data_IF_464699061836
#
_entry.id   IF_464699061836
#
_cell.length_a   1.000
_cell.length_b   1.000
_cell.length_c   1.000
_cell.angle_alpha   90.00
_cell.angle_beta   90.00
_cell.angle_gamma   90.00
#
_symmetry.space_group_name_H-M   'P 1'
#
loop_
_entity.id
_entity.type
_entity.pdbx_description
1 polymer ?
#
# COMPACT_ATOMS: atom_id res chain seq x y z
N UNK A 1 39.36 68.97 -22.65
CA UNK A 1 39.25 69.78 -21.44
C UNK A 1 38.61 68.88 -20.28
N UNK A 2 39.82 68.96 -19.42
CA UNK A 2 39.39 68.74 -17.95
C UNK A 2 38.95 67.57 -17.31
N UNK A 3 39.66 66.53 -17.22
CA UNK A 3 40.05 66.28 -15.25
C UNK A 3 39.15 65.78 -14.54
N UNK A 4 39.76 64.95 -13.30
CA UNK A 4 39.66 64.13 -12.47
C UNK A 4 38.62 63.23 -12.49
N UNK A 5 38.37 61.98 -11.36
CA UNK A 5 39.67 61.27 -10.98
C UNK A 5 39.32 60.62 -9.48
N UNK A 6 39.53 59.40 -9.44
CA UNK A 6 39.48 58.66 -8.03
C UNK A 6 38.32 58.14 -7.46
N UNK A 7 38.23 56.12 -7.63
CA UNK A 7 38.63 55.60 -6.79
C UNK A 7 38.25 55.56 -5.74
N UNK A 8 37.47 54.61 -5.28
CA UNK A 8 37.00 54.01 -3.90
C UNK A 8 36.56 52.49 -4.34
N UNK A 9 38.20 51.80 -3.50
CA UNK A 9 37.40 49.91 -3.36
C UNK A 9 36.59 49.63 -2.48
N UNK A 10 35.42 49.14 -2.45
CA UNK A 10 35.06 48.63 -1.12
C UNK A 10 34.16 47.06 -1.88
N UNK A 11 34.95 45.94 -1.49
CA UNK A 11 34.28 44.51 -0.72
C UNK A 11 33.09 43.85 -1.43
N UNK A 12 33.47 43.14 -2.65
CA UNK A 12 32.70 42.00 -2.76
C UNK A 12 32.21 40.81 -1.55
N UNK A 13 31.03 41.56 -0.78
CA UNK A 13 30.60 40.09 -0.11
C UNK A 13 30.32 38.77 -1.12
N UNK A 14 31.14 38.07 -0.14
CA UNK A 14 30.86 36.30 -0.70
C UNK A 14 29.40 36.53 -0.42
N UNK A 15 28.63 36.28 -0.68
CA UNK A 15 27.25 35.19 0.16
C UNK A 15 27.64 33.52 -0.86
N UNK A 16 28.18 33.18 -0.24
CA UNK A 16 28.30 31.72 -0.44
C UNK A 16 27.11 31.27 -0.06
N UNK A 17 25.87 30.79 -0.99
CA UNK A 17 24.53 30.27 -0.73
C UNK A 17 24.73 28.62 -0.46
N UNK A 18 25.11 28.71 0.77
CA UNK A 18 24.85 27.14 1.30
C UNK A 18 23.35 26.78 1.44
N UNK A 19 23.14 26.08 0.32
CA UNK A 19 22.20 25.31 -0.10
C UNK A 19 22.60 23.63 0.82
N UNK A 20 21.91 23.70 2.25
CA UNK A 20 22.09 22.73 2.68
C UNK A 20 20.81 21.87 2.27
N UNK A 21 21.40 20.63 1.58
CA UNK A 21 20.38 20.08 0.82
C UNK A 21 20.12 19.05 2.21
N UNK A 22 19.00 19.22 3.07
CA UNK A 22 18.33 18.06 3.90
C UNK A 22 17.94 16.94 3.19
N UNK A 23 18.20 15.93 2.69
CA UNK A 23 18.06 14.88 2.62
C UNK A 23 16.75 14.08 3.14
N UNK A 24 15.40 14.92 3.05
CA UNK A 24 14.29 14.31 2.85
C UNK A 24 13.86 13.05 2.91
N UNK A 25 14.20 12.15 4.07
CA UNK A 25 13.88 10.82 4.17
C UNK A 25 12.70 11.26 5.07
N UNK A 26 11.22 10.79 3.98
CA UNK A 26 10.26 10.49 4.27
C UNK A 26 10.06 8.78 3.83
N UNK A 27 9.82 7.82 4.74
CA UNK A 27 9.20 6.85 4.46
C UNK A 27 8.31 6.43 5.62
N UNK A 28 7.19 6.42 5.60
CA UNK A 28 5.98 6.00 6.85
C UNK A 28 4.89 5.27 6.14
N UNK A 29 5.16 3.66 6.75
CA UNK A 29 3.59 3.61 7.51
C UNK A 29 3.69 4.52 8.38
N UNK A 30 2.31 4.58 9.00
CA UNK A 30 2.05 5.31 10.33
C UNK A 30 2.65 5.03 11.53
N UNK A 31 3.53 6.00 11.40
CA UNK A 31 5.23 6.08 12.40
C UNK A 31 5.37 7.30 12.63
N UNK A 32 6.32 7.57 13.56
CA UNK A 32 7.00 9.17 13.87
C UNK A 32 8.25 9.56 13.08
N UNK A 33 8.72 8.72 11.83
CA UNK A 33 9.94 9.34 11.39
C UNK A 33 10.94 9.58 11.99
N UNK A 34 11.49 9.11 12.87
CA UNK A 34 12.12 9.11 13.75
C UNK A 34 13.52 8.52 13.66
N UNK A 35 14.40 8.72 13.42
CA UNK A 35 15.49 7.55 12.94
C UNK A 35 15.88 6.64 13.84
N UNK A 36 16.64 5.43 13.44
CA UNK A 36 16.44 3.95 14.94
C UNK A 36 17.88 5.09 16.08
N UNK A 37 17.17 4.51 16.93
CA UNK A 37 18.00 4.78 18.81
C UNK A 37 19.27 4.67 18.05
N UNK A 38 19.59 3.49 17.65
CA UNK A 38 21.26 2.91 17.42
C UNK A 38 22.32 4.03 16.46
N UNK A 39 21.23 4.94 15.56
CA UNK A 39 21.94 5.68 14.49
C UNK A 39 22.41 6.90 15.33
N UNK A 40 21.92 7.18 16.34
CA UNK A 40 22.06 8.78 16.74
C UNK A 40 22.75 8.72 18.57
N UNK A 41 22.64 7.75 18.80
CA UNK A 41 23.31 7.50 19.90
C UNK A 41 24.41 7.26 20.66
N UNK A 42 24.76 8.73 21.66
CA UNK A 42 26.57 9.19 22.21
C UNK A 42 26.48 8.21 23.45
N UNK A 43 25.39 6.77 23.53
CA UNK A 43 25.80 5.82 24.73
C UNK A 43 27.30 4.75 24.51
N UNK A 44 27.81 5.28 25.93
CA UNK A 44 29.34 4.20 25.53
C UNK A 44 29.22 2.98 25.19
N UNK A 45 27.86 2.25 26.34
CA UNK A 45 27.62 0.97 25.79
C UNK A 45 27.33 0.42 24.49
N UNK A 46 26.47 1.12 24.14
CA UNK A 46 26.38 1.13 22.84
C UNK A 46 27.20 1.45 21.80
N UNK A 47 28.52 1.76 21.62
CA UNK A 47 29.15 2.32 20.75
C UNK A 47 30.46 1.17 21.44
N UNK A 48 30.57 0.69 22.65
CA UNK A 48 31.67 -0.32 23.22
C UNK A 48 31.32 -1.82 22.74
N UNK A 49 30.08 -2.24 22.85
CA UNK A 49 29.32 -3.03 22.13
C UNK A 49 28.53 -2.75 21.02
N UNK A 50 29.88 -3.17 19.96
CA UNK A 50 28.71 -3.42 18.49
C UNK A 50 28.78 -5.13 18.95
N UNK A 51 28.15 -6.07 20.01
CA UNK A 51 27.32 -7.20 19.99
C UNK A 51 27.38 -7.42 18.31
N UNK A 52 28.08 -8.96 18.44
CA UNK A 52 27.69 -9.48 16.98
C UNK A 52 25.98 -9.24 17.13
N UNK A 53 25.28 -8.78 16.25
CA UNK A 53 23.76 -8.81 16.04
C UNK A 53 23.54 -10.12 15.43
N UNK A 54 22.77 -10.85 16.08
CA UNK A 54 22.10 -12.35 15.72
C UNK A 54 21.81 -12.43 14.72
N UNK A 55 22.08 -13.38 13.47
CA UNK A 55 21.65 -13.24 12.07
C UNK A 55 20.98 -14.32 11.64
N UNK A 56 19.12 -14.12 11.20
CA UNK A 56 18.17 -14.76 10.57
C UNK A 56 19.10 -14.90 9.18
N UNK A 57 19.21 -16.32 8.49
CA UNK A 57 19.15 -16.27 7.30
C UNK A 57 18.42 -17.16 6.66
N UNK A 58 17.47 -16.26 6.25
CA UNK A 58 16.24 -17.33 5.31
C UNK A 58 16.90 -17.90 3.80
N UNK A 59 15.98 -19.00 3.57
CA UNK A 59 16.06 -19.95 2.17
C UNK A 59 16.60 -19.09 1.58
N UNK A 60 17.72 -19.54 0.39
CA UNK A 60 17.29 -19.10 -1.29
C UNK A 60 16.12 -19.18 -1.46
N UNK A 61 15.49 -18.37 -2.65
CA UNK A 61 14.42 -18.64 -3.44
C UNK A 61 14.82 -19.57 -5.09
N UNK A 62 13.99 -20.51 -4.85
CA UNK A 62 13.74 -21.27 -6.16
C UNK A 62 13.13 -20.20 -7.26
N UNK A 63 13.88 -19.28 -8.17
CA UNK A 63 13.46 -17.88 -8.75
C UNK A 63 12.69 -18.52 -9.89
N UNK A 64 13.17 -19.67 -11.15
CA UNK A 64 12.77 -20.70 -12.19
C UNK A 64 11.43 -21.31 -11.82
N UNK A 65 11.38 -22.13 -10.60
CA UNK A 65 10.05 -22.17 -10.12
C UNK A 65 9.51 -21.12 -10.03
N UNK A 66 9.50 -20.09 -9.27
CA UNK A 66 8.58 -18.90 -8.77
C UNK A 66 8.05 -18.38 -10.12
N UNK A 67 8.64 -18.16 -11.47
CA UNK A 67 8.96 -17.98 -12.54
C UNK A 67 7.37 -18.74 -13.11
N UNK A 68 7.41 -19.71 -13.33
CA UNK A 68 6.79 -20.84 -13.72
C UNK A 68 5.19 -20.77 -12.83
N UNK A 69 5.21 -20.52 -11.72
CA UNK A 69 4.13 -20.72 -10.91
C UNK A 69 3.14 -19.20 -10.91
N UNK A 70 4.01 -18.12 -11.36
CA UNK A 70 3.60 -16.64 -11.56
C UNK A 70 2.62 -16.72 -12.82
N UNK A 71 3.00 -17.07 -13.67
CA UNK A 71 2.86 -17.78 -14.94
C UNK A 71 1.46 -18.32 -15.28
N UNK A 72 1.15 -19.29 -14.27
CA UNK A 72 -0.20 -20.02 -14.16
C UNK A 72 -0.94 -19.14 -13.16
N UNK A 73 -0.22 -18.59 -12.09
CA UNK A 73 -0.69 -17.74 -11.12
C UNK A 73 -1.80 -16.00 -12.39
N UNK A 74 -0.74 -16.04 -13.13
CA UNK A 74 -1.46 -14.58 -13.97
C UNK A 74 -2.42 -14.71 -14.78
N UNK A 75 -2.16 -16.74 -15.27
CA UNK A 75 -3.41 -17.11 -16.15
C UNK A 75 -4.52 -17.60 -15.78
N UNK A 76 -4.57 -17.42 -14.06
CA UNK A 76 -5.92 -18.39 -13.54
C UNK A 76 -6.53 -16.57 -13.01
N UNK A 77 -6.13 -15.33 -13.14
CA UNK A 77 -6.30 -14.05 -12.96
C UNK A 77 -6.19 -13.70 -11.62
N UNK A 78 -4.90 -14.39 -10.74
CA UNK A 78 -4.49 -14.30 -9.14
C UNK A 78 -3.77 -12.91 -9.32
N UNK A 79 -3.84 -12.18 -8.35
CA UNK A 79 -3.23 -11.04 -7.94
C UNK A 79 -1.82 -11.31 -8.53
N UNK A 80 -0.57 -10.30 -8.94
CA UNK A 80 0.96 -10.85 -8.92
C UNK A 80 1.23 -10.67 -8.11
N UNK A 81 1.77 -11.81 -7.81
CA UNK A 81 2.76 -12.14 -6.54
C UNK A 81 4.20 -11.48 -6.84
N UNK A 82 5.00 -10.69 -5.74
CA UNK A 82 5.93 -10.20 -5.55
C UNK A 82 7.01 -10.45 -4.72
N UNK A 83 6.33 -11.44 -3.18
CA UNK A 83 7.74 -11.92 -2.84
C UNK A 83 6.73 -13.07 -1.99
N UNK A 84 8.05 -14.10 -1.82
CA UNK A 84 7.68 -15.38 -1.05
C UNK A 84 7.72 -15.05 0.51
N UNK A 85 6.77 -15.74 0.81
CA UNK A 85 6.93 -15.60 2.81
C UNK A 85 7.58 -17.08 3.27
N UNK A 86 8.67 -16.57 4.13
CA UNK A 86 9.21 -17.56 4.77
C UNK A 86 8.72 -17.94 6.41
N UNK A 87 8.20 -18.94 6.53
CA UNK A 87 7.88 -19.14 8.23
C UNK A 87 9.30 -18.89 8.64
N UNK A 88 9.21 -18.30 10.16
CA UNK A 88 10.02 -18.42 11.04
C UNK A 88 9.24 -17.91 12.58
N UNK A 89 10.40 -17.98 13.49
CA UNK A 89 9.79 -17.65 14.59
C UNK A 89 10.99 -16.81 15.78
N UNK A 90 10.81 -15.72 15.11
CA UNK A 90 11.88 -14.52 15.90
C UNK A 90 10.88 -13.85 17.11
N UNK A 91 11.46 -13.33 18.57
CA UNK A 91 10.56 -13.09 19.73
C UNK A 91 11.95 -12.16 20.01
N UNK A 92 11.27 -11.49 21.06
CA UNK A 92 12.19 -10.45 22.25
C UNK A 92 13.05 -11.42 22.59
N UNK A 93 12.83 -12.93 22.79
CA UNK A 93 13.37 -14.11 23.80
C UNK A 93 14.42 -14.41 22.68
N UNK A 94 13.98 -15.05 21.61
CA UNK A 94 14.62 -15.44 20.44
C UNK A 94 15.23 -15.16 19.77
N UNK A 95 16.30 -15.08 18.97
CA UNK A 95 16.98 -14.57 17.59
C UNK A 95 17.37 -13.07 17.15
N UNK A 96 17.58 -12.64 18.64
CA UNK A 96 18.04 -11.39 18.88
C UNK A 96 19.05 -10.84 20.41
N UNK A 97 19.95 -9.82 20.28
CA UNK A 97 20.37 -9.37 21.28
C UNK A 97 19.82 -8.00 22.15
N UNK A 98 20.14 -8.45 23.28
CA UNK A 98 19.24 -6.75 24.10
C UNK A 98 21.04 -6.44 24.98
N UNK A 99 20.58 -5.06 24.25
CA UNK A 99 21.56 -4.13 25.04
C UNK A 99 21.13 -3.05 26.31
N UNK A 100 21.60 -3.19 26.90
CA UNK A 100 21.19 -2.17 28.47
C UNK A 100 21.88 -0.25 28.21
N UNK A 101 21.33 0.41 27.81
CA UNK A 101 21.61 1.97 28.13
C UNK A 101 22.18 2.36 29.15
N UNK A 102 22.88 3.13 29.35
CA UNK A 102 23.17 3.88 30.64
C UNK A 102 22.24 4.57 31.37
N UNK A 103 21.22 4.63 30.75
CA UNK A 103 19.55 5.57 31.66
C UNK A 103 18.57 4.48 32.05
N UNK A 104 19.28 2.96 31.65
CA UNK A 104 18.25 1.96 31.70
C UNK A 104 17.82 1.47 31.02
N UNK A 105 17.45 2.29 30.17
CA UNK A 105 16.44 1.80 29.20
C UNK A 105 17.28 0.44 28.10
N UNK A 106 16.89 -0.30 27.44
CA UNK A 106 17.06 -1.23 26.58
C UNK A 106 16.76 -1.08 25.06
N UNK A 107 17.82 -1.68 24.27
CA UNK A 107 17.70 -1.86 22.76
C UNK A 107 17.66 -3.98 22.58
N UNK A 108 16.75 -3.76 21.84
CA UNK A 108 17.17 -5.31 21.21
C UNK A 108 17.07 -5.14 19.59
N UNK A 109 18.30 -6.00 19.06
CA UNK A 109 18.17 -6.07 17.66
C UNK A 109 18.58 -7.61 17.15
N UNK A 110 17.75 -7.89 15.96
CA UNK A 110 18.42 -8.94 15.48
C UNK A 110 18.45 -8.60 13.67
N UNK A 111 19.41 -8.95 12.97
CA UNK A 111 19.52 -9.17 11.49
C UNK A 111 19.15 -9.97 10.95
N UNK A 112 18.45 -9.84 9.81
CA UNK A 112 17.46 -11.03 8.77
C UNK A 112 18.69 -10.55 7.76
N UNK A 113 18.97 -11.64 7.02
CA UNK A 113 19.34 -11.65 5.46
C UNK A 113 18.64 -12.89 4.73
N UNK A 114 18.12 -11.79 3.44
CA UNK A 114 17.51 -12.70 2.57
C UNK A 114 18.56 -12.60 0.66
N UNK A 115 19.14 -14.24 0.73
CA UNK A 115 20.04 -13.39 0.02
C UNK A 115 19.82 -13.01 -1.68
N UNK A 116 18.17 -13.53 -2.15
CA UNK A 116 17.86 -13.10 -3.09
C UNK A 116 16.39 -12.31 -3.16
N UNK A 117 16.52 -11.33 -2.40
CA UNK A 117 15.64 -10.16 -1.99
C UNK A 117 15.92 -9.09 -2.27
N UNK A 118 15.23 -8.49 -2.91
CA UNK A 118 14.96 -7.31 -3.47
C UNK A 118 14.39 -6.59 -2.58
N UNK A 119 13.45 -6.48 -1.44
CA UNK A 119 13.21 -5.78 -0.51
C UNK A 119 12.59 -6.67 0.51
N UNK A 120 12.30 -6.88 1.79
CA UNK A 120 11.50 -7.03 2.90
C UNK A 120 10.58 -6.92 3.64
N UNK A 121 9.47 -7.25 3.73
CA UNK A 121 8.78 -7.26 4.97
C UNK A 121 8.29 -8.05 5.96
N UNK A 122 8.19 -7.79 6.82
CA UNK A 122 7.91 -8.73 8.12
C UNK A 122 6.05 -8.68 8.43
N UNK A 123 5.62 -10.14 8.71
CA UNK A 123 4.22 -10.28 8.97
C UNK A 123 4.87 -10.80 10.55
N UNK A 124 4.10 -10.19 11.41
CA UNK A 124 3.94 -10.28 12.94
C UNK A 124 2.71 -11.03 13.46
N UNK A 125 2.91 -12.30 14.05
CA UNK A 125 1.76 -12.79 14.92
C UNK A 125 1.53 -12.51 16.11
N UNK A 126 2.22 -11.77 16.63
CA UNK A 126 1.86 -11.04 17.94
C UNK A 126 2.63 -9.60 17.80
N UNK A 127 1.68 -8.68 18.30
CA UNK A 127 2.49 -7.08 18.35
C UNK A 127 2.04 -6.40 18.97
N UNK A 128 2.82 -5.70 20.26
CA UNK A 128 2.26 -4.71 21.47
C UNK A 128 3.58 -3.50 21.43
N UNK A 129 3.19 -2.55 21.40
CA UNK A 129 4.24 -1.93 21.98
C UNK A 129 3.44 -0.64 22.67
N UNK A 130 4.17 -0.71 24.04
CA UNK A 130 4.14 -0.09 25.23
C UNK A 130 4.68 1.48 25.24
N UNK A 131 3.67 2.07 25.62
CA UNK A 131 3.93 4.00 25.88
C UNK A 131 5.63 4.08 26.06
N UNK A 132 6.06 5.17 25.03
CA UNK A 132 7.80 5.33 24.85
C UNK A 132 8.43 4.05 24.16
N UNK A 133 7.91 2.90 23.79
CA UNK A 133 8.21 1.78 22.74
C UNK A 133 8.06 2.29 21.68
N UNK A 134 9.33 1.83 20.80
CA UNK A 134 9.70 2.15 19.48
C UNK A 134 10.02 0.92 19.11
N UNK A 135 9.71 0.64 17.55
CA UNK A 135 10.36 -0.45 17.00
C UNK A 135 10.40 0.15 15.53
N UNK A 136 11.79 0.19 14.81
CA UNK A 136 12.60 0.20 13.05
C UNK A 136 12.57 -0.68 12.86
N UNK A 137 12.46 -0.85 11.72
CA UNK A 137 13.11 -2.03 10.61
C UNK A 137 14.34 -0.93 9.29
N UNK A 138 15.73 -1.45 8.91
CA UNK A 138 16.18 -0.75 8.02
C UNK A 138 17.12 -1.89 7.56
N UNK A 139 17.79 -0.93 6.19
CA UNK A 139 18.69 -2.01 5.82
C UNK A 139 19.80 -1.73 6.41
N UNK A 140 20.78 -2.83 6.59
CA UNK A 140 21.57 -2.94 7.77
C UNK A 140 23.56 -1.80 7.58
N UNK A 141 22.81 -1.73 5.69
CA UNK A 141 24.06 -0.47 5.28
C UNK A 141 23.71 0.77 5.86
N UNK A 142 22.16 1.15 6.67
CA UNK A 142 21.44 2.34 6.95
C UNK A 142 21.33 3.21 5.68
N UNK A 143 20.71 2.42 4.34
CA UNK A 143 20.83 2.94 3.45
C UNK A 143 18.98 3.60 2.95
N UNK A 144 18.07 2.70 3.79
CA UNK A 144 16.76 3.27 4.33
C UNK A 144 16.30 2.64 5.75
N UNK A 145 15.52 3.16 6.09
CA UNK A 145 14.52 2.66 7.42
C UNK A 145 13.56 3.01 7.36
N UNK A 146 12.11 2.15 8.34
CA UNK A 146 10.43 2.20 8.35
C UNK A 146 10.86 2.12 9.79
N UNK A 147 9.84 3.09 10.40
CA UNK A 147 9.76 3.33 11.98
C UNK A 147 9.57 5.04 12.34
N UNK A 148 9.32 5.24 13.75
CA UNK A 148 9.32 4.50 14.74
C UNK A 148 7.65 4.02 14.87
N UNK A 149 7.36 3.02 14.77
CA UNK A 149 6.20 2.06 15.05
C UNK A 149 5.95 2.17 16.58
N UNK A 150 4.86 2.42 17.43
CA UNK A 150 4.89 3.22 18.63
C UNK A 150 2.91 2.26 19.16
N UNK A 151 3.21 2.61 19.95
CA UNK A 151 1.47 2.38 20.24
C UNK A 151 0.53 3.02 19.66
N UNK A 152 0.91 3.51 18.48
CA UNK A 152 -0.23 4.14 17.35
C UNK A 152 -0.37 3.20 16.37
N UNK A 153 0.45 1.66 16.55
CA UNK A 153 -0.07 0.57 15.19
C UNK A 153 -0.09 -0.39 16.16
N UNK A 154 -0.95 -0.40 17.65
CA UNK A 154 -1.20 -1.45 18.57
C UNK A 154 -3.13 -1.54 17.71
N UNK A 155 -3.08 -2.99 17.39
CA UNK A 155 -4.51 -3.40 17.72
C UNK A 155 -5.37 -3.66 18.81
N UNK A 156 -6.55 -3.82 18.67
CA UNK A 156 -7.30 -4.69 19.91
C UNK A 156 -6.55 -5.53 20.61
N UNK A 157 -5.82 -6.09 20.25
CA UNK A 157 -5.49 -7.67 20.49
C UNK A 157 -3.95 -7.81 20.09
N UNK A 158 -3.09 -7.78 21.25
CA UNK A 158 -1.46 -8.05 20.77
C UNK A 158 -1.32 -9.24 20.32
N UNK A 159 -2.69 -10.13 19.54
CA UNK A 159 -2.52 -11.25 18.99
C UNK A 159 -3.21 -11.21 17.29
N UNK A 160 -3.25 -9.79 17.29
CA UNK A 160 -4.27 -9.42 15.90
C UNK A 160 -3.28 -9.03 15.20
N UNK A 161 -1.90 -9.42 15.34
CA UNK A 161 -0.36 -9.18 14.02
C UNK A 161 -0.26 -8.38 13.86
N UNK A 162 0.46 -7.86 12.96
CA UNK A 162 0.94 -6.22 12.20
C UNK A 162 1.82 -6.93 11.06
N UNK A 163 1.88 -6.04 10.29
CA UNK A 163 2.62 -6.19 8.52
C UNK A 163 3.48 -4.93 8.85
N UNK A 164 4.73 -4.82 8.54
CA UNK A 164 5.68 -3.82 7.99
C UNK A 164 5.84 -3.46 6.77
N UNK A 165 5.58 -2.47 6.18
CA UNK A 165 6.05 -1.78 4.61
C UNK A 165 7.51 -2.80 4.20
N UNK A 166 7.87 -2.54 3.17
CA UNK A 166 8.97 -2.90 2.26
C UNK A 166 10.17 -1.82 3.05
N UNK A 167 11.06 -2.49 2.78
CA UNK A 167 12.52 -2.54 3.13
C UNK A 167 13.51 -2.80 2.17
N UNK A 168 13.84 -2.03 0.76
CA UNK A 168 14.47 -2.07 -0.37
C UNK A 168 15.93 -2.80 -0.09
N UNK A 169 15.67 -3.94 0.53
CA UNK A 169 17.38 -4.53 0.96
C UNK A 169 17.52 -5.79 0.81
N UNK A 170 18.04 -6.56 0.96
CA UNK A 170 18.22 -8.29 0.78
C UNK A 170 18.99 -8.46 2.48
N UNK A 171 19.08 -7.40 3.36
CA UNK A 171 19.85 -7.39 4.45
C UNK A 171 19.31 -6.50 5.32
N UNK A 172 18.64 -6.67 6.87
CA UNK A 172 17.61 -5.46 7.09
C UNK A 172 18.63 -5.91 8.59
N UNK A 173 17.79 -4.84 9.70
CA UNK A 173 17.60 -4.98 10.99
C UNK A 173 16.69 -4.86 11.21
N UNK A 174 16.29 -5.44 12.79
CA UNK A 174 15.03 -5.30 13.64
C UNK A 174 15.70 -4.31 14.62
N UNK A 175 15.11 -3.30 15.02
CA UNK A 175 15.45 -2.40 16.43
C UNK A 175 14.34 -2.33 16.91
N UNK A 176 14.25 -2.86 18.25
CA UNK A 176 13.01 -2.30 19.44
C UNK A 176 13.82 -1.70 20.40
N UNK A 177 13.58 -0.51 20.48
CA UNK A 177 13.84 0.53 21.91
C UNK A 177 12.69 0.19 22.99
N UNK A 178 13.63 0.12 24.13
CA UNK A 178 12.07 0.06 24.84
C UNK A 178 12.74 0.73 26.19
N UNK A 179 12.20 1.74 26.67
CA UNK A 179 12.33 2.69 27.84
C UNK A 179 11.79 1.88 29.10
N UNK A 180 13.15 2.18 30.35
CA UNK A 180 13.49 1.71 31.48
C UNK A 180 11.91 1.32 32.61
N UNK A 181 10.67 1.97 32.14
CA UNK A 181 9.82 2.54 32.56
C UNK A 181 8.78 1.18 32.67
N UNK A 182 8.62 0.71 31.20
CA UNK A 182 8.21 0.01 30.68
C UNK A 182 8.73 -1.87 30.13
N UNK A 183 10.11 -1.83 31.08
CA UNK A 183 10.22 -2.91 30.43
C UNK A 183 10.09 -4.42 30.62
N UNK A 184 9.89 -5.11 29.64
CA UNK A 184 9.42 -6.75 29.90
C UNK A 184 7.84 -6.62 29.16
N UNK A 185 7.16 -5.13 28.90
CA UNK A 185 5.62 -5.02 28.41
C UNK A 185 5.35 -5.08 27.39
N UNK A 186 6.42 -4.96 26.35
CA UNK A 186 6.59 -5.39 24.61
C UNK A 186 6.64 -6.55 24.86
N UNK A 187 5.88 -6.74 23.37
CA UNK A 187 5.26 -7.82 22.80
C UNK A 187 5.27 -7.89 21.27
N UNK A 188 6.51 -8.70 20.54
CA UNK A 188 6.62 -9.01 19.27
C UNK A 188 7.63 -10.26 19.15
N UNK A 189 6.21 -10.56 17.54
CA UNK A 189 6.72 -12.40 17.32
C UNK A 189 6.61 -12.31 15.68
N UNK A 190 7.54 -12.19 14.97
CA UNK A 190 8.06 -12.03 13.52
C UNK A 190 7.32 -13.21 13.21
N UNK A 191 6.45 -13.89 12.90
CA UNK A 191 5.61 -15.12 12.04
C UNK A 191 6.05 -15.28 10.65
N UNK A 192 6.67 -14.33 9.73
CA UNK A 192 7.14 -14.59 8.13
C UNK A 192 7.94 -12.94 7.90
N UNK A 193 9.19 -13.59 7.07
CA UNK A 193 9.64 -12.56 6.36
C UNK A 193 9.74 -13.09 5.16
N UNK A 194 9.40 -12.01 4.45
CA UNK A 194 8.61 -12.01 3.22
C UNK A 194 9.96 -11.45 2.09
N UNK A 195 10.53 -12.54 1.19
CA UNK A 195 11.20 -11.89 0.56
C UNK A 195 11.00 -11.98 -0.76
N UNK A 196 10.75 -10.43 -1.16
CA UNK A 196 10.53 -10.09 -2.57
C UNK A 196 11.45 -10.14 -3.51
N UNK A 197 10.95 -11.03 -4.32
CA UNK A 197 11.97 -10.94 -5.42
C UNK A 197 11.23 -10.57 -7.00
N UNK A 198 10.29 -9.99 -6.96
CA UNK A 198 9.81 -8.95 -8.13
C UNK A 198 9.65 -7.42 -7.73
N UNK A 199 10.09 -6.38 -7.83
CA UNK A 199 10.60 -4.85 -7.55
C UNK A 199 8.88 -4.47 -7.51
N UNK A 200 8.53 -3.88 -6.64
CA UNK A 200 7.16 -3.19 -6.72
C UNK A 200 7.52 -1.79 -7.31
N UNK A 201 7.89 -1.79 -8.36
CA UNK A 201 9.06 -0.42 -8.52
C UNK A 201 10.49 0.07 -8.50
N UNK A 202 11.42 -0.41 -8.89
CA UNK A 202 12.78 0.02 -8.73
C UNK A 202 13.18 0.74 -10.22
N UNK A 203 12.77 1.67 -10.74
CA UNK A 203 13.66 2.54 -11.21
C UNK A 203 15.42 2.47 -11.16
N UNK A 204 16.37 2.01 -11.01
CA UNK A 204 17.74 1.47 -11.14
C UNK A 204 17.84 0.58 -11.84
N UNK A 205 18.19 0.75 -12.94
CA UNK A 205 19.31 0.83 -13.73
C UNK A 205 19.08 0.15 -15.22
N UNK A 206 19.76 1.11 -16.37
CA UNK A 206 19.99 1.50 -17.48
C UNK A 206 19.60 0.03 -17.98
N UNK A 207 19.76 -1.00 -17.53
CA UNK A 207 19.31 -2.16 -18.86
C UNK A 207 17.84 -2.77 -18.79
N UNK A 208 16.94 -1.98 -17.63
CA UNK A 208 15.74 -3.02 -17.43
C UNK A 208 14.77 -1.21 -16.95
N UNK A 209 14.10 -0.47 -18.07
CA UNK A 209 13.67 0.44 -17.75
C UNK A 209 12.15 0.11 -16.91
N UNK A 210 12.40 1.59 -15.90
CA UNK A 210 11.10 2.06 -15.42
C UNK A 210 9.50 1.78 -16.14
N UNK A 211 8.86 0.74 -15.77
CA UNK A 211 7.25 0.26 -16.29
C UNK A 211 7.09 -1.15 -16.05
N UNK A 212 7.41 -1.54 -14.99
CA UNK A 212 6.23 -3.19 -15.37
C UNK A 212 4.96 -3.31 -15.89
N UNK A 213 4.41 -2.23 -15.36
CA UNK A 213 2.94 -2.13 -16.45
C UNK A 213 3.66 -1.29 -17.45
N UNK A 214 2.73 -1.57 -18.46
CA UNK A 214 2.74 -1.35 -20.13
C UNK A 214 2.74 0.00 -20.41
N UNK A 215 3.93 0.60 -21.13
CA UNK A 215 4.00 1.92 -21.71
C UNK A 215 2.61 2.75 -22.39
N UNK A 216 1.53 1.99 -22.01
CA UNK A 216 0.20 2.78 -22.54
C UNK A 216 -0.51 3.90 -21.45
N UNK A 217 -0.05 3.00 -20.33
CA UNK A 217 -0.46 3.46 -18.67
C UNK A 217 0.37 4.84 -18.34
N UNK A 218 -0.73 5.58 -18.03
CA UNK A 218 -0.73 7.08 -17.99
C UNK A 218 -0.42 7.61 -16.29
N UNK A 219 0.33 8.13 -16.00
CA UNK A 219 0.68 9.06 -14.85
C UNK A 219 -0.57 9.54 -14.07
N UNK A 220 -1.05 9.20 -13.12
CA UNK A 220 -2.74 10.03 -12.23
C UNK A 220 -2.30 11.40 -12.45
N UNK A 221 -1.14 12.14 -12.66
CA UNK A 221 -0.57 13.09 -12.45
C UNK A 221 0.00 13.63 -13.99
N UNK A 222 -0.64 13.54 -15.29
CA UNK A 222 -1.02 13.95 -16.35
C UNK A 222 -2.08 14.60 -17.03
N UNK A 223 -1.98 15.23 -17.67
CA UNK A 223 -3.45 15.92 -18.17
C UNK A 223 -4.92 15.52 -18.26
N UNK A 224 -4.95 14.12 -18.04
CA UNK A 224 -5.97 13.17 -18.23
C UNK A 224 -6.48 12.97 -16.83
N UNK A 225 -5.46 13.07 -15.52
CA UNK A 225 -5.73 13.49 -14.04
C UNK A 225 -5.95 14.61 -13.61
N UNK A 226 -5.75 15.90 -14.29
CA UNK A 226 -5.97 17.45 -13.59
C UNK A 226 -7.55 17.91 -13.15
N UNK A 227 -8.25 16.83 -13.57
CA UNK A 227 -9.66 17.20 -13.27
C UNK A 227 -10.22 16.09 -11.99
N UNK A 228 -8.78 15.19 -11.47
CA UNK A 228 -9.73 14.02 -10.56
C UNK A 228 -8.43 14.07 -9.15
N UNK A 229 -8.29 14.74 -8.64
CA UNK A 229 -6.73 15.45 -7.80
C UNK A 229 -7.32 15.05 -6.76
N UNK A 230 -9.22 14.76 -6.50
CA UNK A 230 -9.69 14.52 -4.96
C UNK A 230 -9.71 13.33 -5.08
N UNK A 231 -10.27 12.15 -6.51
CA UNK A 231 -10.72 11.06 -6.22
C UNK A 231 -9.27 10.29 -6.35
N UNK A 232 -8.08 11.09 -6.59
CA UNK A 232 -6.76 10.05 -6.70
C UNK A 232 -6.28 9.86 -5.00
N UNK A 233 -6.17 10.96 -4.30
CA UNK A 233 -6.43 10.57 -2.96
C UNK A 233 -7.10 9.24 -2.09
N UNK A 234 -8.43 8.79 -3.04
CA UNK A 234 -8.73 7.64 -2.28
C UNK A 234 -8.42 6.66 -2.58
N UNK A 235 -7.55 5.99 -3.45
CA UNK A 235 -7.04 5.94 -3.74
C UNK A 235 -5.78 4.72 -3.54
N UNK A 236 -5.56 3.80 -3.24
CA UNK A 236 -4.27 2.73 -2.57
C UNK A 236 -3.72 1.89 -3.55
N UNK A 237 -2.49 1.49 -3.26
CA UNK A 237 -2.19 0.18 -3.39
C UNK A 237 -2.09 -0.35 -2.67
N UNK A 238 -2.53 -2.12 -2.70
CA UNK A 238 -2.62 -2.84 -1.07
C UNK A 238 -1.61 -4.11 -1.75
N UNK A 239 -1.02 -4.04 -0.81
CA UNK A 239 0.03 -5.48 -0.29
C UNK A 239 -0.29 -6.40 0.49
N UNK A 240 -1.10 -7.41 -0.53
CA UNK A 240 -2.02 -8.08 -0.12
C UNK A 240 -1.48 -9.56 0.39
N UNK A 241 -2.08 -9.66 2.34
CA UNK A 241 -1.03 -10.56 3.14
C UNK A 241 0.35 -10.32 2.39
N UNK A 242 0.54 -9.09 2.21
CA UNK A 242 2.16 -9.20 2.25
C UNK A 242 3.31 -9.85 1.24
N UNK A 243 2.62 -10.46 0.21
CA UNK A 243 3.02 -11.47 -0.48
C UNK A 243 2.22 -10.93 -2.13
N UNK A 244 1.37 -10.07 -2.63
CA UNK A 244 0.83 -10.35 -3.31
C UNK A 244 -0.12 -8.14 -3.69
N UNK A 245 -0.01 -8.29 -4.97
CA UNK A 245 -0.52 -6.64 -5.16
C UNK A 245 -1.95 -6.69 -5.53
N UNK A 246 -2.71 -5.67 -5.02
CA UNK A 246 -4.20 -5.25 -5.62
C UNK A 246 -4.04 -4.05 -5.50
N UNK A 247 -5.15 -3.67 -5.91
CA UNK A 247 -5.62 -1.78 -5.40
C UNK A 247 -7.19 -2.07 -4.84
N UNK A 248 -7.48 -0.52 -4.51
CA UNK A 248 -8.55 -0.24 -4.06
C UNK A 248 -8.31 1.18 -3.73
N UNK A 249 -9.79 1.81 -3.04
CA UNK A 249 -10.13 2.89 -2.56
C UNK A 249 -11.21 3.37 -1.47
N UNK A 250 -10.81 4.15 -0.54
CA UNK A 250 -12.00 4.53 0.08
C UNK A 250 -12.76 5.16 -0.21
N UNK A 251 -13.88 4.60 0.56
CA UNK A 251 -15.75 4.91 0.42
C UNK A 251 -16.45 5.60 1.14
N UNK A 252 -17.13 6.63 1.15
CA UNK A 252 -17.85 7.61 2.36
C UNK A 252 -18.52 6.18 2.58
N UNK A 253 -19.80 6.96 3.75
CA UNK A 253 -20.96 6.58 4.34
C UNK A 253 -22.07 7.54 4.18
N UNK A 254 -23.05 7.28 4.02
CA UNK A 254 -24.38 8.44 4.67
C UNK A 254 -24.42 9.09 6.25
N UNK A 255 -23.74 8.33 6.86
CA UNK A 255 -23.06 8.86 8.22
C UNK A 255 -22.12 10.47 8.22
N UNK A 256 -20.92 10.15 6.96
CA UNK A 256 -20.05 11.44 6.57
C UNK A 256 -19.37 11.34 7.82
N UNK A 257 -19.00 9.87 8.41
CA UNK A 257 -18.34 10.47 10.00
C UNK A 257 -16.93 9.52 9.50
N UNK A 258 -16.15 10.30 8.18
CA UNK A 258 -14.87 9.61 7.61
C UNK A 258 -14.56 8.13 8.38
N UNK A 259 -15.25 7.02 8.53
CA UNK A 259 -15.42 5.88 9.15
C UNK A 259 -13.95 5.78 7.49
N UNK A 260 -12.90 4.20 8.06
CA UNK A 260 -12.17 3.85 6.74
C UNK A 260 -12.63 2.83 6.09
N UNK A 261 -13.73 2.82 5.81
CA UNK A 261 -14.19 2.19 4.47
C UNK A 261 -13.70 1.84 3.43
N UNK A 262 -13.08 0.89 2.84
CA UNK A 262 -12.15 0.77 1.94
C UNK A 262 -12.58 -0.24 0.63
N UNK A 263 -12.98 -0.24 -0.79
CA UNK A 263 -13.23 -0.92 -1.15
C UNK A 263 -12.49 -1.37 -2.22
N UNK A 264 -12.38 -3.08 -2.29
CA UNK A 264 -11.68 -4.14 -3.31
C UNK A 264 -11.93 -4.84 -3.61
N UNK A 265 -11.45 -5.90 -4.40
CA UNK A 265 -12.19 -7.48 -5.62
C UNK A 265 -12.31 -8.65 -4.03
N UNK A 266 -13.01 -9.27 -4.51
CA UNK A 266 -13.16 -10.16 -3.40
C UNK A 266 -11.78 -11.21 -3.39
N UNK A 267 -11.40 -11.51 -5.00
CA UNK A 267 -10.06 -12.28 -5.04
C UNK A 267 -9.20 -12.17 -4.40
N UNK A 268 -8.74 -10.43 -4.20
CA UNK A 268 -7.81 -9.91 -3.86
C UNK A 268 -7.51 -10.24 -2.30
N UNK A 269 -9.02 -10.75 -1.39
CA UNK A 269 -9.07 -11.18 -0.20
C UNK A 269 -9.63 -12.88 0.37
N UNK A 270 -9.99 -13.52 -0.43
CA UNK A 270 -10.68 -14.57 -0.86
C UNK A 270 -9.72 -15.38 0.48
N UNK A 271 -8.65 -15.95 -0.40
CA UNK A 271 -7.47 -16.67 0.10
C UNK A 271 -6.44 -16.05 1.26
N UNK A 272 -7.08 -15.00 2.59
CA UNK A 272 -6.71 -14.61 3.09
C UNK A 272 -7.48 -14.61 4.32
N UNK A 273 -9.56 -14.24 4.03
CA UNK A 273 -10.45 -13.85 4.95
C UNK A 273 -11.82 -14.04 4.37
N UNK A 274 -12.62 -14.21 4.97
CA UNK A 274 -13.95 -13.92 4.57
C UNK A 274 -14.78 -13.04 5.74
N UNK A 275 -15.70 -12.28 5.22
CA UNK A 275 -16.18 -11.71 6.59
C UNK A 275 -16.96 -12.48 7.65
N UNK A 276 -17.33 -13.99 7.04
CA UNK A 276 -18.37 -14.29 8.24
C UNK A 276 -17.09 -15.08 9.11
N UNK A 277 -16.20 -15.99 8.62
CA UNK A 277 -15.56 -16.79 9.13
C UNK A 277 -14.30 -16.95 9.57
N UNK A 278 -13.80 -15.91 9.37
CA UNK A 278 -12.22 -15.08 9.65
C UNK A 278 -11.66 -13.63 8.72
N UNK A 279 -12.62 -12.76 9.48
CA UNK A 279 -12.12 -11.24 8.82
C UNK A 279 -11.10 -10.44 8.95
N UNK A 280 -10.40 -11.40 9.88
CA UNK A 280 -9.47 -10.29 9.97
C UNK A 280 -8.05 -10.42 8.86
N UNK A 281 -7.59 -9.31 8.48
CA UNK A 281 -6.54 -9.24 7.33
C UNK A 281 -5.41 -8.51 7.93
N UNK A 282 -4.68 -8.91 9.11
CA UNK A 282 -3.78 -7.96 9.72
C UNK A 282 -2.32 -8.30 9.07
N UNK A 283 -2.09 -8.79 7.80
CA UNK A 283 -0.85 -8.78 7.15
C UNK A 283 -1.21 -7.89 6.25
N UNK A 284 -2.11 -6.99 5.86
CA UNK A 284 -2.83 -6.29 4.56
C UNK A 284 -1.66 -4.75 5.08
N UNK A 285 -1.56 -4.36 4.12
CA UNK A 285 -0.84 -2.99 4.11
C UNK A 285 -1.13 -2.01 3.15
N UNK A 286 -1.45 -0.85 2.99
CA UNK A 286 -2.12 -0.06 2.14
C UNK A 286 -1.14 1.20 1.48
N UNK A 287 -0.61 1.54 0.26
CA UNK A 287 0.22 2.28 0.15
C UNK A 287 -0.64 3.70 -0.32
N UNK A 288 -0.40 4.76 0.42
CA UNK A 288 -1.10 6.23 -0.33
C UNK A 288 -0.02 6.80 -0.77
N UNK A 289 -0.64 7.59 -2.09
CA UNK A 289 0.08 8.73 -2.57
C UNK A 289 1.76 8.31 -2.94
N UNK A 290 1.52 6.76 -3.17
CA UNK A 290 2.13 6.02 -4.45
C UNK A 290 1.83 6.24 -6.13
N UNK A 291 2.71 7.44 -6.29
CA UNK A 291 2.65 8.08 -7.82
C UNK A 291 3.52 9.12 -8.00
N UNK A 292 3.79 9.31 -9.38
CA UNK A 292 4.82 9.81 -9.66
C UNK A 292 4.20 11.35 -9.63
N UNK A 293 5.13 12.24 -9.23
CA UNK A 293 5.45 13.21 -9.13
C UNK A 293 4.74 14.12 -10.57
N UNK A 294 4.52 13.94 -11.42
CA UNK A 294 4.07 14.70 -12.80
C UNK A 294 4.13 13.70 -14.03
N UNK A 295 3.60 13.96 -15.03
CA UNK A 295 3.30 13.15 -15.85
C UNK A 295 4.29 11.68 -16.37
N UNK A 296 5.61 12.65 -16.28
CA UNK A 296 6.70 11.70 -16.87
C UNK A 296 7.24 10.52 -15.56
N UNK A 297 7.94 9.75 -16.08
CA UNK A 297 8.05 8.54 -15.02
C UNK A 297 9.44 9.37 -14.33
N UNK A 298 9.37 8.91 -13.06
CA UNK A 298 10.27 9.83 -11.87
C UNK A 298 11.38 8.88 -12.17
N UNK A 299 12.63 8.81 -11.82
CA UNK A 299 14.24 7.97 -11.51
C UNK A 299 13.94 7.78 -9.93
N UNK A 300 13.27 8.28 -9.18
CA UNK A 300 13.59 8.19 -7.47
C UNK A 300 12.11 7.25 -7.56
N UNK A 301 11.85 6.43 -6.46
CA UNK A 301 10.92 6.43 -5.80
C UNK A 301 10.39 6.74 -5.04
N UNK A 302 8.74 6.99 -5.39
CA UNK A 302 7.72 7.99 -4.44
C UNK A 302 7.78 7.62 -3.02
N UNK A 303 7.91 8.56 -2.23
CA UNK A 303 7.84 8.31 -0.75
C UNK A 303 6.59 7.40 -0.60
N UNK A 304 6.73 6.59 0.25
CA UNK A 304 5.89 5.59 1.17
C UNK A 304 5.26 5.85 2.14
N UNK A 305 4.15 6.33 1.90
CA UNK A 305 3.15 6.39 2.89
C UNK A 305 1.92 5.71 3.11
N UNK A 306 1.89 4.92 4.24
CA UNK A 306 0.74 3.37 4.58
C UNK A 306 0.51 3.35 6.00
N UNK A 307 -0.58 2.65 5.96
CA UNK A 307 -1.51 2.37 6.90
C UNK A 307 -1.61 0.01 7.19
N UNK A 308 -1.63 -0.39 8.28
CA UNK A 308 -1.14 -1.53 8.34
C UNK A 308 -2.57 -2.31 8.61
N UNK A 309 -3.48 -3.36 8.38
CA UNK A 309 -4.23 -4.03 8.78
C UNK A 309 -5.61 -4.04 8.55
N UNK A 310 -6.96 -4.35 8.11
CA UNK A 310 -7.86 -4.39 7.56
C UNK A 310 -8.89 -5.57 8.59
N UNK A 311 -10.52 -4.92 8.62
CA UNK A 311 -11.30 -6.30 8.75
C UNK A 311 -12.12 -6.60 7.48
N UNK A 312 -12.38 -7.62 7.41
CA UNK A 312 -13.22 -7.66 6.17
C UNK A 312 -14.92 -7.73 6.77
N UNK A 313 -15.49 -6.03 6.33
CA UNK A 313 -16.87 -6.26 7.26
C UNK A 313 -17.91 -6.84 5.94
N UNK A 314 -17.76 -6.73 4.83
CA UNK A 314 -18.23 -7.67 3.76
C UNK A 314 -17.83 -8.22 2.78
N UNK A 315 -18.06 -9.04 1.71
CA UNK A 315 -17.81 -9.39 0.75
C UNK A 315 -18.47 -10.50 -0.14
N UNK A 316 -18.34 -10.76 -1.86
CA UNK A 316 -19.31 -11.61 -1.99
C UNK A 316 -18.57 -11.80 -3.67
N UNK A 317 -18.71 -13.05 -3.84
CA UNK A 317 -17.82 -13.89 -5.03
C UNK A 317 -18.54 -12.98 -6.33
N UNK A 318 -20.27 -13.62 -6.70
CA UNK A 318 -20.63 -13.23 -7.96
C UNK A 318 -20.85 -11.65 -8.43
N UNK A 319 -20.24 -10.20 -7.47
CA UNK A 319 -19.74 -9.17 -7.97
C UNK A 319 -18.54 -8.93 -8.00
N UNK A 320 -17.72 -9.60 -7.11
CA UNK A 320 -16.58 -9.66 -6.95
C UNK A 320 -16.00 -8.70 -5.74
N UNK A 321 -16.81 -8.36 -4.90
CA UNK A 321 -16.31 -7.28 -4.21
C UNK A 321 -16.12 -7.30 -2.36
N UNK A 322 -15.26 -6.92 -2.43
CA UNK A 322 -15.01 -6.84 -0.99
C UNK A 322 -14.76 -5.45 -0.11
N UNK A 323 -15.60 -5.46 0.54
CA UNK A 323 -15.50 -4.18 1.39
C UNK A 323 -14.62 -3.96 3.16
N UNK A 324 -13.54 -3.45 3.05
CA UNK A 324 -12.97 -3.73 3.88
C UNK A 324 -12.76 -2.40 4.91
N UNK A 325 -13.05 -2.59 6.66
CA UNK A 325 -13.08 -1.70 7.34
C UNK A 325 -10.98 -1.73 8.16
N UNK A 326 -10.20 -0.63 7.67
CA UNK A 326 -8.85 -0.33 7.77
C UNK A 326 -8.49 -0.21 9.48
N UNK A 327 -8.07 -0.69 9.59
CA UNK A 327 -7.41 -0.89 11.08
C UNK A 327 -6.95 0.26 11.41
N UNK A 328 -5.68 0.90 10.93
CA UNK A 328 -5.04 1.98 10.66
C UNK A 328 -5.93 3.51 10.55
N UNK A 329 -6.26 4.10 10.61
CA UNK A 329 -7.15 5.37 9.77
C UNK A 329 -5.93 6.18 9.16
N UNK A 330 -6.07 6.47 7.67
CA UNK A 330 -4.91 6.92 6.66
C UNK A 330 -5.41 8.55 7.21
N UNK A 331 -6.31 9.04 8.19
CA UNK A 331 -6.59 10.14 8.77
C UNK A 331 -5.06 10.63 9.46
N UNK A 332 -4.70 9.81 10.31
CA UNK A 332 -3.64 9.71 11.00
C UNK A 332 -2.56 10.40 10.39
N UNK A 333 -1.99 9.88 8.63
CA UNK A 333 -0.99 9.85 8.40
C UNK A 333 -0.76 11.51 8.29
N UNK A 334 0.85 11.72 8.50
CA UNK A 334 1.62 12.84 8.25
C UNK A 334 1.12 13.48 7.00
N UNK A 335 1.00 14.47 6.59
CA UNK A 335 1.36 14.95 5.19
C UNK A 335 0.01 14.36 3.96
N UNK A 336 -0.38 13.87 4.87
CA UNK A 336 -1.42 13.39 3.72
C UNK A 336 -3.53 13.70 4.07
N UNK A 337 -4.12 14.02 3.07
CA UNK A 337 -5.31 14.01 3.53
C UNK A 337 -6.38 12.88 2.68
N UNK A 338 -6.64 12.12 3.09
CA UNK A 338 -7.23 10.80 2.79
C UNK A 338 -8.75 11.50 2.07
N UNK A 339 -9.33 11.09 1.01
CA UNK A 339 -10.56 11.72 -0.18
C UNK A 339 -11.26 10.23 0.21
N UNK A 340 -12.44 10.44 0.29
CA UNK A 340 -13.74 9.05 0.80
C UNK A 340 -14.76 9.70 -0.43
N UNK A 341 -14.29 8.38 -1.34
CA UNK A 341 -15.20 8.73 -2.46
C UNK A 341 -16.76 8.15 -2.56
N UNK A 342 -17.74 9.44 -2.78
CA UNK A 342 -18.91 8.82 -2.94
C UNK A 342 -19.64 7.67 -3.87
N UNK A 343 -20.44 7.19 -3.32
CA UNK A 343 -20.96 5.90 -4.50
C UNK A 343 -22.53 5.70 -5.22
N UNK A 344 -22.61 5.42 -6.26
CA UNK A 344 -24.03 5.30 -6.78
C UNK A 344 -24.41 3.87 -6.92
N UNK A 345 -25.57 3.62 -6.32
CA UNK A 345 -25.91 2.50 -5.97
C UNK A 345 -27.29 2.13 -7.22
N UNK A 346 -27.07 3.26 -8.06
CA UNK A 346 -28.62 2.90 -9.11
C UNK A 346 -27.89 2.13 -9.79
N UNK A 347 -28.57 1.67 -10.90
CA UNK A 347 -28.21 0.83 -12.07
C UNK A 347 -28.08 1.11 -13.35
N UNK A 348 -27.73 2.40 -13.29
CA UNK A 348 -27.42 3.45 -14.08
C UNK A 348 -25.69 3.88 -14.30
N UNK A 349 -24.97 3.82 -15.41
CA UNK A 349 -23.77 4.02 -15.15
C UNK A 349 -23.19 5.29 -15.51
N UNK A 350 -23.94 6.20 -16.26
CA UNK A 350 -23.95 7.19 -17.02
C UNK A 350 -22.77 7.20 -18.35
N UNK A 351 -22.40 7.81 -18.69
CA UNK A 351 -21.30 8.16 -19.71
C UNK A 351 -20.23 8.69 -19.66
N UNK A 352 -19.08 8.44 -19.63
CA UNK A 352 -18.05 8.24 -19.22
C UNK A 352 -16.99 8.42 -17.94
N UNK A 353 -16.08 8.84 -17.86
CA UNK A 353 -15.40 8.44 -16.17
C UNK A 353 -13.63 7.95 -16.27
N UNK A 354 -13.41 7.75 -15.56
CA UNK A 354 -12.05 7.29 -15.05
C UNK A 354 -12.05 5.78 -14.72
N UNK A 355 -10.97 4.99 -14.62
CA UNK A 355 -10.49 4.15 -13.40
C UNK A 355 -9.14 4.84 -13.10
N UNK A 356 -9.05 4.43 -11.13
CA UNK A 356 -7.62 5.19 -11.03
C UNK A 356 -7.17 3.89 -10.17
N UNK A 357 -5.82 3.68 -10.36
CA UNK A 357 -5.31 2.18 -10.38
C UNK A 357 -3.92 1.78 -10.34
N UNK A 358 -3.68 0.77 -9.67
CA UNK A 358 -2.12 0.34 -9.80
C UNK A 358 -1.53 -0.67 -10.52
N UNK A 359 -1.44 -1.07 -11.76
CA UNK A 359 -1.15 -1.80 -12.56
C UNK A 359 0.13 -2.23 -12.31
N UNK A 360 0.75 -3.71 -12.30
CA UNK A 360 1.62 -4.37 -12.06
C UNK A 360 2.67 -3.75 -10.78
N UNK A 361 2.00 -3.23 -9.47
CA UNK A 361 2.44 -3.00 -8.71
C UNK A 361 3.15 -1.23 -8.87
N UNK A 362 2.83 -0.78 -10.01
CA UNK A 362 3.44 0.51 -10.39
C UNK A 362 2.70 1.82 -9.44
N UNK A 363 3.75 3.02 -10.03
CA UNK A 363 3.13 4.02 -9.54
C UNK A 363 1.58 4.45 -9.97
N UNK A 364 0.80 5.04 -9.19
CA UNK A 364 -1.04 5.27 -9.46
C UNK A 364 -0.88 5.47 -10.85
N UNK A 365 -1.82 5.19 -11.82
CA UNK A 365 -2.38 5.45 -13.36
C UNK A 365 -3.71 5.79 -13.02
N UNK A 366 -4.04 6.33 -14.55
CA UNK A 366 -5.64 6.99 -14.82
C UNK A 366 -6.12 6.34 -16.29
N UNK A 367 -6.81 5.24 -16.09
CA UNK A 367 -7.72 5.21 -17.40
C UNK A 367 -8.95 6.14 -17.89
N UNK A 368 -8.86 6.69 -18.50
CA UNK A 368 -10.11 7.31 -19.23
C UNK A 368 -11.08 6.28 -19.79
N UNK A 369 -12.23 6.35 -19.77
CA UNK A 369 -13.33 6.07 -20.71
C UNK A 369 -14.56 6.85 -21.35
N UNK A 370 -15.20 6.97 -22.65
CA UNK A 370 -16.29 7.84 -22.83
C UNK A 370 -17.34 7.21 -23.11
N UNK A 371 -17.29 5.72 -23.16
CA UNK A 371 -18.53 5.13 -23.17
C UNK A 371 -20.01 5.30 -21.96
N UNK A 372 -20.92 4.77 -22.38
CA UNK A 372 -21.55 4.27 -21.33
C UNK A 372 -21.27 2.84 -20.79
N UNK A 373 -20.71 2.18 -20.12
CA UNK A 373 -20.52 1.17 -19.40
C UNK A 373 -21.92 0.16 -19.73
N UNK A 374 -21.71 -1.11 -20.18
CA UNK A 374 -22.72 -2.35 -20.56
C UNK A 374 -22.93 -3.22 -19.44
N UNK A 375 -24.01 -3.47 -19.05
CA UNK A 375 -24.39 -4.21 -18.48
C UNK A 375 -24.21 -6.06 -18.75
N UNK A 376 -23.09 -6.36 -17.98
CA UNK A 376 -23.06 -8.07 -18.34
C UNK A 376 -22.54 -8.81 -17.45
N UNK A 377 -22.43 -9.75 -17.77
CA UNK A 377 -21.57 -10.92 -16.69
C UNK A 377 -20.09 -10.84 -16.88
N UNK A 378 -19.26 -11.13 -15.70
CA UNK A 378 -17.97 -11.25 -16.14
C UNK A 378 -17.82 -12.05 -17.23
N UNK A 379 -17.08 -11.48 -18.09
CA UNK A 379 -16.32 -12.35 -19.13
C UNK A 379 -16.90 -12.29 -20.41
N UNK A 380 -18.50 -11.80 -20.46
CA UNK A 380 -19.31 -11.61 -21.08
C UNK A 380 -19.71 -10.43 -22.12
N UNK A 381 -19.54 -11.16 -23.13
CA UNK A 381 -20.38 -9.51 -24.09
C UNK A 381 -22.07 -9.37 -24.49
N UNK A 382 -22.55 -10.11 -22.90
CA UNK A 382 -24.04 -10.46 -23.59
C UNK A 382 -24.56 -9.24 -22.90
N UNK A 383 -25.14 -8.31 -22.98
CA UNK A 383 -25.96 -7.34 -22.43
C UNK A 383 -27.32 -7.67 -21.43
N UNK A 384 -27.13 -7.70 -20.76
CA UNK A 384 -28.52 -7.39 -19.44
C UNK A 384 -28.96 -6.44 -18.45
N UNK A 385 -30.02 -6.15 -18.08
CA UNK A 385 -29.64 -5.11 -16.95
C UNK A 385 -29.65 -5.76 -15.49
N UNK A 386 -29.80 -6.76 -15.69
CA UNK A 386 -29.97 -7.76 -14.05
C UNK A 386 -28.28 -8.61 -14.11
N UNK A 387 -27.33 -8.04 -14.64
CA UNK A 387 -26.00 -9.33 -14.71
C UNK A 387 -25.13 -8.72 -13.52
N UNK A 388 -23.80 -8.66 -13.36
CA UNK A 388 -23.32 -8.89 -11.81
C UNK A 388 -22.39 -7.20 -12.65
N UNK A 389 -21.85 -7.19 -13.53
CA UNK A 389 -20.71 -6.48 -14.42
C UNK A 389 -21.05 -5.15 -14.94
N UNK A 390 -20.30 -4.30 -14.90
CA UNK A 390 -20.30 -3.35 -15.66
C UNK A 390 -18.78 -3.29 -16.66
N UNK A 391 -19.18 -4.02 -18.21
CA UNK A 391 -18.42 -4.13 -19.14
C UNK A 391 -17.80 -2.41 -19.64
N UNK A 392 -16.51 -2.29 -19.36
CA UNK A 392 -16.11 -1.06 -19.74
C UNK A 392 -15.07 -0.76 -21.17
N UNK A 393 -14.49 -0.24 -21.75
CA UNK A 393 -13.54 -0.56 -23.25
C UNK A 393 -13.09 1.26 -22.74
N UNK A 394 -11.79 0.82 -22.83
CA UNK A 394 -11.23 2.15 -22.67
C UNK A 394 -11.09 3.14 -23.97
N UNK A 395 -10.96 5.11 -23.49
CA UNK A 395 -10.58 5.03 -24.92
C UNK A 395 -9.02 6.08 -24.82
N UNK A 396 -8.30 5.44 -23.72
CA UNK A 396 -6.72 5.54 -23.41
C UNK A 396 -6.32 4.60 -22.09
N UNK A 397 -5.61 4.25 -22.29
CA UNK A 397 -4.18 3.38 -21.65
C UNK A 397 -5.31 1.94 -21.18
N UNK A 398 -4.75 1.26 -20.05
CA UNK A 398 -5.06 -0.17 -19.93
C UNK A 398 -5.63 -0.46 -18.29
N UNK A 399 -5.78 -1.76 -17.40
CA UNK A 399 -5.76 -2.04 -16.88
C UNK A 399 -4.71 -3.02 -17.08
N UNK A 400 -3.94 -3.73 -15.72
CA UNK A 400 -3.21 -5.23 -16.00
C UNK A 400 -3.39 -5.15 -14.91
N UNK A 401 -2.80 -6.64 -14.55
CA UNK A 401 -2.72 -7.26 -13.12
C UNK A 401 -2.48 -6.70 -11.82
N UNK A 402 -2.56 -6.45 -11.03
CA UNK A 402 -2.94 -5.66 -9.59
C UNK A 402 -3.54 -4.25 -9.80
N UNK A 403 -4.34 -4.15 -10.83
CA UNK A 403 -5.07 -3.14 -10.47
C UNK A 403 -6.26 -2.90 -9.88
N UNK A 404 -6.57 -4.68 -9.51
CA UNK A 404 -7.73 -5.48 -9.28
C UNK A 404 -8.10 -4.99 -8.03
N UNK A 405 -9.44 -4.87 -7.82
CA UNK A 405 -10.33 -4.03 -6.65
C UNK A 405 -10.05 -2.27 -6.92
N UNK A 406 -9.46 -1.84 -8.02
CA UNK A 406 -9.64 -0.15 -8.08
C UNK A 406 -10.92 0.08 -8.67
N UNK A 407 -11.28 1.75 -8.28
CA UNK A 407 -12.90 1.85 -8.44
C UNK A 407 -13.00 2.37 -9.84
N UNK A 408 -13.90 1.72 -10.32
CA UNK A 408 -14.35 2.76 -11.47
C UNK A 408 -15.80 3.60 -11.11
N UNK A 409 -14.71 4.85 -11.32
CA UNK A 409 -15.28 6.30 -11.51
C UNK A 409 -16.49 7.12 -12.39
N UNK A 410 -16.99 7.22 -12.03
CA UNK A 410 -18.25 8.10 -13.22
C UNK A 410 -18.31 9.45 -13.46
N UNK A 411 -18.47 10.01 -14.59
CA UNK A 411 -18.40 11.52 -15.12
C UNK A 411 -18.53 12.35 -13.62
N UNK A 412 -20.11 11.88 -12.92
CA UNK A 412 -20.27 12.35 -11.99
C UNK A 412 -19.89 12.38 -10.62
N UNK A 413 -18.61 12.06 -10.15
CA UNK A 413 -17.51 11.35 -9.39
C UNK A 413 -18.18 10.62 -8.65
N UNK A 414 -19.02 9.57 -9.16
CA UNK A 414 -19.21 8.45 -8.13
C UNK A 414 -18.54 7.05 -8.51
N UNK A 415 -17.91 6.48 -7.68
CA UNK A 415 -18.01 4.85 -7.91
C UNK A 415 -18.91 4.18 -8.33
N UNK A 416 -19.38 3.41 -9.41
CA UNK A 416 -20.06 2.35 -9.67
C UNK A 416 -19.52 1.06 -9.48
N UNK A 417 -18.42 0.55 -10.16
CA UNK A 417 -17.84 -0.64 -9.46
C UNK A 417 -16.53 -0.66 -8.90
N UNK A 418 -16.35 -1.75 -8.75
CA UNK A 418 -14.41 -2.47 -8.63
C UNK A 418 -13.87 -3.57 -9.86
N UNK A 419 -12.98 -2.83 -10.04
CA UNK A 419 -12.34 -3.64 -11.08
C UNK A 419 -11.91 -5.32 -10.88
N UNK A 420 -12.72 -6.34 -11.42
CA UNK A 420 -12.38 -7.97 -11.53
C UNK A 420 -11.41 -8.13 -12.00
N UNK A 421 -11.46 -7.65 -13.58
CA UNK A 421 -10.54 -8.35 -14.32
C UNK A 421 -11.13 -8.16 -15.43
N UNK A 422 -10.13 -8.36 -16.89
CA UNK A 422 -10.42 -8.49 -18.33
C UNK A 422 -9.65 -8.70 -19.29
N UNK A 423 -9.71 -8.46 -20.12
CA UNK A 423 -8.46 -8.53 -21.23
C UNK A 423 -7.82 -7.47 -22.05
N UNK A 424 -8.29 -6.17 -21.19
CA UNK A 424 -7.59 -5.23 -21.44
C UNK A 424 -5.63 -5.45 -21.34
N UNK A 425 -5.19 -4.65 -22.05
CA UNK A 425 -3.65 -4.60 -21.62
C UNK A 425 -3.07 -3.24 -22.81
N UNK A 426 -1.62 -3.18 -22.71
CA UNK A 426 -1.36 -2.27 -23.28
C UNK A 426 -1.10 -2.86 -24.53
N UNK A 427 -1.16 -3.74 -24.89
CA UNK A 427 -1.18 -5.04 -26.21
C UNK A 427 -2.41 -4.86 -26.72
N UNK A 428 -3.69 -4.98 -26.35
CA UNK A 428 -4.61 -4.85 -26.18
C UNK A 428 -5.48 -3.75 -25.60
N UNK A 429 -5.10 -2.60 -25.88
CA UNK A 429 -6.15 -1.53 -25.30
C UNK A 429 -7.56 -1.29 -25.66
N UNK A 430 -8.41 -1.72 -26.80
CA UNK A 430 -9.46 -1.73 -27.13
C UNK A 430 -10.10 -3.23 -26.32
N UNK A 431 -9.36 -3.99 -25.63
CA UNK A 431 -10.08 -4.80 -24.98
C UNK A 431 -10.86 -4.95 -24.43
N UNK A 432 -12.10 -4.83 -23.15
CA UNK A 432 -12.82 -4.54 -22.35
C UNK A 432 -12.33 -5.03 -20.98
N UNK A 433 -12.85 -4.22 -19.80
CA UNK A 433 -12.90 -4.95 -18.89
C UNK A 433 -13.85 -5.01 -18.15
N UNK A 434 -13.82 -5.66 -16.79
CA UNK A 434 -15.14 -5.85 -16.44
C UNK A 434 -14.93 -5.77 -14.72
N UNK A 435 -16.26 -4.75 -14.02
CA UNK A 435 -15.95 -3.93 -13.14
C UNK A 435 -17.54 -4.41 -11.90
N UNK A 436 -17.23 -5.16 -11.31
CA UNK A 436 -17.85 -5.28 -10.28
C UNK A 436 -19.46 -4.22 -9.39
N UNK A 437 -20.32 -4.18 -9.93
CA UNK A 437 -21.26 -3.30 -9.72
C UNK A 437 -21.60 -3.01 -8.51
N UNK A 438 -22.01 -1.59 -8.02
CA UNK A 438 -22.01 -1.07 -6.64
C UNK A 438 -23.54 -1.27 -6.77
N UNK A 439 -24.30 -1.45 -7.72
CA UNK A 439 -25.51 -1.79 -7.57
C UNK A 439 -26.39 -3.06 -7.38
N UNK A 440 -25.33 -4.15 -7.77
CA UNK A 440 -25.44 -5.52 -7.76
C UNK A 440 -24.99 -6.09 -6.13
N UNK A 441 -23.93 -5.41 -5.49
CA UNK A 441 -23.37 -5.36 -4.34
C UNK A 441 -24.04 -4.78 -3.16
N UNK A 442 -25.19 -4.10 -3.74
CA UNK A 442 -25.97 -3.06 -2.89
C UNK A 442 -26.78 -4.22 -1.55
N UNK A 443 -27.43 -4.71 -2.58
CA UNK A 443 -28.32 -6.14 -1.87
C UNK A 443 -28.06 -7.30 -2.81
N UNK A 444 -27.45 -7.41 -3.24
CA UNK A 444 -26.80 -8.57 -3.78
C UNK A 444 -27.55 -10.18 -3.64
N UNK A 445 -28.82 -9.88 -4.45
CA UNK A 445 -29.62 -10.64 -4.65
C UNK A 445 -30.62 -10.11 -3.47
N UNK A 446 -30.56 -9.53 -2.82
CA UNK A 446 -31.43 -9.55 -1.28
C UNK A 446 -30.87 -10.66 -0.04
N UNK A 447 -29.29 -11.15 -0.31
CA UNK A 447 -28.48 -11.53 1.09
C UNK A 447 -29.14 -11.17 1.73
N UNK A 448 -29.71 -12.12 2.90
CA UNK A 448 -30.25 -12.08 4.05
C UNK A 448 -28.94 -11.80 4.86
N UNK A 449 -27.71 -11.80 4.80
CA UNK A 449 -26.76 -11.80 5.79
C UNK A 449 -25.88 -10.23 5.65
N UNK A 450 -25.87 -8.98 6.15
CA UNK A 450 -25.22 -7.77 6.17
C UNK A 450 -23.83 -7.84 5.67
N UNK A 451 -22.98 -9.25 6.14
CA UNK A 451 -21.58 -9.37 5.75
C UNK A 451 -21.94 -9.97 4.23
N UNK A 452 -22.52 -9.76 3.26
CA UNK A 452 -23.07 -10.50 2.19
C UNK A 452 -23.50 -9.16 1.08
N UNK A 453 -23.32 -7.95 2.18
CA UNK A 453 -23.81 -6.55 0.75
C UNK A 453 -23.10 -5.55 1.22
N UNK A 454 -23.29 -4.14 0.31
CA UNK A 454 -22.77 -2.88 0.89
C UNK A 454 -23.67 -2.05 1.77
N UNK A 455 -25.28 -2.52 1.36
CA UNK A 455 -26.09 -1.27 1.89
C UNK A 455 -25.69 -0.94 3.45
N UNK A 456 -25.99 -2.45 4.57
CA UNK A 456 -25.49 -2.17 5.78
C UNK A 456 -24.60 -1.23 6.30
N UNK A 457 -23.59 -1.07 5.49
CA UNK A 457 -22.42 -0.49 5.84
C UNK A 457 -21.93 0.91 5.10
N UNK A 458 -22.48 1.01 4.35
CA UNK A 458 -22.26 2.77 3.77
C UNK A 458 -23.84 3.16 3.28
N UNK A 459 -24.02 2.77 3.89
CA UNK A 459 -25.76 3.43 4.56
C UNK A 459 -26.19 2.98 5.61
N UNK A 460 -25.88 3.36 6.81
CA UNK A 460 -25.85 3.00 7.91
C UNK A 460 -26.76 3.70 8.54
N UNK A 461 -27.18 4.88 7.55
CA UNK A 461 -28.49 5.54 8.36
C UNK A 461 -29.65 5.24 7.91
N UNK A 462 -29.55 4.04 7.06
CA UNK A 462 -30.62 3.67 6.01
C UNK A 462 -31.71 4.85 5.50
N UNK A 463 -30.94 5.86 4.47
CA UNK A 463 -31.78 7.16 4.07
C UNK A 463 -31.78 7.06 2.63
N UNK A 464 -30.97 5.76 2.09
CA UNK A 464 -30.97 5.80 0.68
C UNK A 464 -31.77 3.94 0.58
N UNK A 465 -33.00 4.55 -0.29
CA UNK A 465 -34.41 3.46 -0.49
C UNK A 465 -33.37 2.23 -0.89
N UNK A 466 -34.38 1.13 -0.55
CA UNK A 466 -33.24 -0.35 -1.65
C UNK A 466 -33.94 -0.42 -2.48
#
# INVERSE_FOLDING_TARGET
MYVFLLIISQMKLRLVLLLVIFPVLCYAQLSTNESPVSWSSTDVSLLRQTSDIPQVTVSQLDLDKLQQEDLIDEQNGEPPRFGYPEKVAITLTDGGVWQTLSDGSRIWRVRIFSPDALSINLLYDKFYMPEGGKLFVYATDKGSSIGAFTTRNNKESPTDGFATGLVFSNDITVEYYEPAAVKGKGVLSISYVVSGYRLISEILQEDKALGSSGSCEINVNCPEGDNWQNEKRAVAMILVGGTRICSGSLVNTTANDTSPYFLTANHCTMNYGDAVTSPDLSSFSFYWMYEAPSCTNSSTEPPIYSTSGATIVANYEPSDFSLLRLSEDPKNLSNFTPYYLGWDSRNTSGTGGVAIHHPSGDVKKITPYTITPASTDYLSDTPSSTQTHWRVTWSKGATEGGSSGSPLINSSRYVIGQLHGGYSSCSSQTEPDWYGKVSYSWLNNNASDSRRRLKDWLDPLNVIPS
#
